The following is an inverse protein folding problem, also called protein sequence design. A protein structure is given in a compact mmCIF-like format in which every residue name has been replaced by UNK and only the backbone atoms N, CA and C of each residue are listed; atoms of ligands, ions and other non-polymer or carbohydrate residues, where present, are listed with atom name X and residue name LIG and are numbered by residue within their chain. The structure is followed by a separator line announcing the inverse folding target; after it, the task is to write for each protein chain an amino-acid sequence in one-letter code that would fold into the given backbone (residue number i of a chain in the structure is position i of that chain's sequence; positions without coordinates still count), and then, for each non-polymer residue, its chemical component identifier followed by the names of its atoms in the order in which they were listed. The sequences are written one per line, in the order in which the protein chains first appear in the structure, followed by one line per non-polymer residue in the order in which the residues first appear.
data_IF_030210486361
#
_entry.id   IF_030210486361
#
_cell.length_a   1.000
_cell.length_b   1.000
_cell.length_c   1.000
_cell.angle_alpha   90.00
_cell.angle_beta   90.00
_cell.angle_gamma   90.00
#
_symmetry.space_group_name_H-M   'P 1'
#
loop_
_entity.id
_entity.type
_entity.pdbx_description
1 polymer ?
#
# COMPACT_ATOMS: atom_id res chain seq x y z
N UNK A 1 8.06 19.25 -9.81
CA UNK A 1 6.44 17.99 -9.98
C UNK A 1 5.64 19.18 -8.54
N UNK A 2 4.38 19.36 -9.01
CA UNK A 2 3.47 19.71 -8.45
C UNK A 2 2.65 19.37 -7.29
N UNK A 3 3.11 19.93 -5.67
CA UNK A 3 2.73 18.46 -4.49
C UNK A 3 1.15 18.02 -5.03
N UNK A 4 0.46 18.40 -5.56
CA UNK A 4 -0.92 17.56 -6.16
C UNK A 4 -0.79 16.53 -7.17
N UNK A 5 0.18 16.70 -7.63
CA UNK A 5 0.25 15.16 -8.91
C UNK A 5 1.52 14.46 -8.01
N UNK A 6 2.57 14.79 -7.19
CA UNK A 6 3.19 14.18 -6.62
C UNK A 6 2.18 13.24 -5.54
N UNK A 7 1.20 13.65 -4.59
CA UNK A 7 0.10 13.13 -3.94
C UNK A 7 -0.50 12.18 -4.71
N UNK A 8 -0.85 12.71 -5.89
CA UNK A 8 -1.62 11.42 -6.76
C UNK A 8 -0.87 10.20 -7.49
N UNK A 9 0.66 10.43 -8.09
CA UNK A 9 1.17 9.31 -8.07
C UNK A 9 1.60 8.68 -7.07
N UNK A 10 2.00 8.53 -5.83
CA UNK A 10 1.71 7.81 -4.63
C UNK A 10 1.04 7.14 -4.54
N UNK A 11 -0.60 7.84 -4.63
CA UNK A 11 -1.66 7.21 -4.09
C UNK A 11 -1.55 6.12 -5.72
N UNK A 12 -1.71 6.38 -6.42
CA UNK A 12 -1.63 5.19 -7.72
C UNK A 12 -0.89 4.22 -7.72
N UNK A 13 0.52 4.96 -7.60
CA UNK A 13 1.60 3.65 -7.19
C UNK A 13 1.47 2.53 -5.92
N UNK A 14 0.39 2.84 -4.61
CA UNK A 14 0.04 2.21 -3.78
C UNK A 14 -1.24 1.30 -4.19
N UNK A 15 -2.13 1.28 -4.87
CA UNK A 15 -3.13 1.37 -5.72
C UNK A 15 -2.33 -0.03 -6.21
N UNK A 16 -1.61 0.26 -7.20
CA UNK A 16 -0.92 -0.98 -7.68
C UNK A 16 0.28 -1.71 -6.82
N UNK A 17 0.67 -1.19 -6.09
CA UNK A 17 1.00 -2.47 -5.10
C UNK A 17 -0.02 -2.80 -4.55
N UNK A 18 -1.06 -2.62 -4.09
CA UNK A 18 -2.14 -3.54 -3.17
C UNK A 18 -2.87 -4.39 -4.76
N UNK A 19 -3.27 -3.87 -5.70
CA UNK A 19 -3.81 -5.16 -6.41
C UNK A 19 -2.28 -6.27 -6.81
N UNK A 20 -0.86 -6.05 -6.74
CA UNK A 20 0.52 -6.87 -7.21
C UNK A 20 -0.02 -7.91 -5.72
N UNK A 21 -0.02 -7.43 -4.30
CA UNK A 21 0.13 -8.09 -3.51
C UNK A 21 -0.96 -9.10 -3.51
N UNK A 22 -2.14 -8.57 -3.62
CA UNK A 22 -3.51 -9.39 -3.50
C UNK A 22 -3.41 -11.03 -4.52
N UNK A 23 -2.39 -10.60 -5.62
CA UNK A 23 -1.69 -11.58 -6.24
C UNK A 23 -1.08 -12.81 -5.96
N UNK A 24 -0.23 -12.33 -5.12
CA UNK A 24 0.94 -12.94 -3.98
C UNK A 24 0.03 -14.10 -3.20
N UNK A 25 -1.09 -13.65 -2.51
CA UNK A 25 -1.48 -14.34 -1.56
C UNK A 25 -1.89 -16.10 -2.12
N UNK A 26 -2.73 -16.02 -3.15
CA UNK A 26 -2.98 -17.28 -3.92
C UNK A 26 -1.75 -18.27 -4.16
N UNK A 27 -0.71 -17.54 -4.68
CA UNK A 27 0.14 -18.01 -4.88
C UNK A 27 1.34 -18.88 -3.49
N UNK A 28 1.24 -18.12 -2.49
CA UNK A 28 1.52 -18.07 -1.29
C UNK A 28 1.13 -19.65 -1.28
N UNK A 29 -0.24 -20.09 -1.38
CA UNK A 29 -0.56 -21.01 -0.93
C UNK A 29 -0.01 -22.24 -1.96
N UNK A 30 0.12 -22.10 -2.91
CA UNK A 30 1.05 -23.06 -3.55
C UNK A 30 2.24 -23.67 -3.38
N UNK A 31 2.99 -23.16 -2.79
CA UNK A 31 4.58 -23.25 -2.38
C UNK A 31 4.75 -24.32 -1.57
N UNK A 32 4.00 -24.99 -0.79
CA UNK A 32 4.32 -26.50 -0.19
C UNK A 32 4.77 -26.53 1.05
N UNK A 33 5.24 -25.65 1.64
CA UNK A 33 6.19 -25.34 2.08
C UNK A 33 5.51 -24.64 3.75
N UNK A 34 4.91 -25.19 4.77
CA UNK A 34 4.16 -24.55 5.55
C UNK A 34 5.16 -23.54 6.23
N UNK A 35 6.03 -23.33 6.59
CA UNK A 35 6.62 -22.36 7.59
C UNK A 35 7.24 -21.58 6.52
N UNK A 36 7.58 -21.50 5.38
CA UNK A 36 7.37 -20.43 4.09
C UNK A 36 6.11 -19.86 3.92
N UNK A 37 5.17 -20.26 4.04
CA UNK A 37 3.94 -19.89 3.81
C UNK A 37 3.41 -19.12 4.83
N UNK A 38 3.81 -19.52 5.89
CA UNK A 38 3.41 -18.30 7.28
C UNK A 38 4.02 -17.46 7.43
N UNK A 39 5.58 -17.01 6.92
CA UNK A 39 6.08 -16.01 6.72
C UNK A 39 5.58 -15.24 5.83
N UNK A 40 5.59 -15.46 4.46
CA UNK A 40 5.07 -14.57 3.33
C UNK A 40 3.67 -14.48 3.65
N UNK A 41 3.19 -14.83 4.35
CA UNK A 41 1.77 -14.19 4.91
C UNK A 41 2.07 -13.56 5.38
N UNK A 42 2.73 -13.59 6.70
CA UNK A 42 2.90 -12.22 7.82
C UNK A 42 3.55 -11.07 7.13
N UNK A 43 4.35 -11.06 6.46
CA UNK A 43 5.17 -10.40 5.41
C UNK A 43 4.12 -9.38 4.53
N UNK A 44 3.42 -10.09 3.88
CA UNK A 44 2.55 -9.99 2.70
C UNK A 44 1.51 -8.69 3.91
N UNK A 45 0.89 -9.37 4.93
CA UNK A 45 0.17 -8.50 5.47
C UNK A 45 1.12 -7.10 6.19
N UNK A 46 2.00 -7.15 6.73
CA UNK A 46 2.83 -6.33 6.87
C UNK A 46 2.79 -5.17 5.61
N UNK A 47 3.26 -5.76 4.72
CA UNK A 47 3.28 -4.74 3.67
C UNK A 47 1.96 -3.72 3.32
N UNK A 48 0.99 -4.70 3.17
CA UNK A 48 -0.58 -4.18 3.26
C UNK A 48 -1.15 -3.08 3.94
N UNK A 49 -0.62 -3.51 5.32
CA UNK A 49 -0.31 -2.02 6.28
C UNK A 49 0.52 -1.32 6.00
N UNK A 50 1.31 -1.22 5.57
CA UNK A 50 2.76 0.26 5.43
C UNK A 50 2.23 0.37 3.98
N UNK A 51 1.46 -0.05 3.03
CA UNK A 51 1.02 0.68 1.57
C UNK A 51 -0.23 1.69 2.09
N UNK A 52 -1.14 0.95 3.46
CA UNK A 52 -2.20 1.77 3.82
C UNK A 52 -1.72 3.13 4.50
N UNK A 53 -1.12 2.93 5.74
CA UNK A 53 -0.08 3.92 5.87
C UNK A 53 0.32 5.34 4.99
N UNK A 54 0.75 4.75 3.94
CA UNK A 54 1.45 5.82 3.03
C UNK A 54 -0.13 6.29 2.40
N UNK A 55 -1.10 5.77 2.23
CA UNK A 55 -2.12 6.17 1.83
C UNK A 55 -2.99 7.10 2.79
N UNK A 56 -3.13 6.84 3.70
CA UNK A 56 -3.25 7.87 4.88
C UNK A 56 -2.57 9.01 4.93
N UNK A 57 -1.17 9.24 5.36
CA UNK A 57 -0.27 10.12 4.82
C UNK A 57 -0.95 11.09 3.95
N UNK A 58 -0.92 10.47 2.45
CA UNK A 58 -0.94 10.75 1.44
C UNK A 58 -2.76 12.07 1.88
N UNK A 59 -3.73 11.03 2.13
CA UNK A 59 -4.58 11.77 2.14
C UNK A 59 -4.93 13.18 3.51
N UNK A 60 -4.47 12.93 4.56
CA UNK A 60 -3.88 13.58 5.60
C UNK A 60 -3.26 14.79 5.11
N UNK A 61 -2.18 14.78 4.31
CA UNK A 61 -0.97 16.09 3.72
C UNK A 61 -2.02 17.05 2.52
N UNK A 62 -3.24 16.08 1.98
CA UNK A 62 -4.25 16.59 1.42
C UNK A 62 -4.88 17.69 1.89
N UNK A 63 -5.99 17.09 2.93
CA UNK A 63 -7.09 17.65 3.57
C UNK A 63 -6.35 18.90 4.66
N UNK A 64 -4.59 18.51 4.92
CA UNK A 64 -3.89 20.19 5.07
C UNK A 64 -3.95 21.11 4.17
N UNK A 65 -3.86 20.75 2.94
CA UNK A 65 -3.80 22.09 2.04
C UNK A 65 -4.88 22.04 1.82
N UNK A 66 -5.86 21.54 2.00
CA UNK A 66 -7.68 22.36 2.08
C UNK A 66 -7.80 23.24 3.19
N UNK A 67 -7.23 22.76 4.09
CA UNK A 67 -7.51 23.62 5.81
C UNK A 67 -6.95 24.81 5.09
N UNK A 68 -5.58 24.93 4.90
CA UNK A 68 -5.00 26.16 5.00
C UNK A 68 -5.15 27.19 4.13
N UNK A 69 -5.70 26.81 3.37
CA UNK A 69 -6.67 27.89 2.50
C UNK A 69 -8.18 28.26 3.24
N UNK A 70 -8.28 27.61 4.11
CA UNK A 70 -9.63 28.94 5.04
C UNK A 70 -8.77 29.87 6.10
#
# INVERSE_FOLDING_TARGET
MEPDQAIQQIRDACDAMSRELMKINPAIGRLGDKETQDRMFETVYRMTTDVETMKKAMLKLRKRDDSAEL
#
